data_IF_269660800030
#
_entry.id   IF_269660800030
#
_cell.length_a   1.000
_cell.length_b   1.000
_cell.length_c   1.000
_cell.angle_alpha   90.00
_cell.angle_beta   90.00
_cell.angle_gamma   90.00
#
_symmetry.space_group_name_H-M   'P 1'
#
loop_
_entity.id
_entity.type
_entity.pdbx_description
1 polymer ?
#
# COMPACT_ATOMS: atom_id res chain seq x y z
N UNK A 1 -71.73 -0.10 -0.55
CA UNK A 1 -70.60 0.41 -1.13
C UNK A 1 -69.60 -0.14 -0.42
N UNK A 2 -68.51 -0.41 -2.05
CA UNK A 2 -67.62 -0.95 -2.03
C UNK A 2 -66.19 -0.56 -0.36
N UNK A 3 -65.19 -1.02 0.07
CA UNK A 3 -64.77 -2.08 -0.82
C UNK A 3 -63.16 -2.52 0.18
N UNK A 4 -62.84 -2.93 1.30
CA UNK A 4 -61.66 -2.94 1.81
C UNK A 4 -61.43 -4.25 1.99
N UNK A 5 -60.08 -4.81 1.46
CA UNK A 5 -59.82 -6.26 1.03
C UNK A 5 -58.71 -6.05 2.40
N UNK A 6 -58.81 -6.86 3.49
CA UNK A 6 -57.80 -7.72 3.64
C UNK A 6 -57.39 -9.24 3.42
N UNK A 7 -56.69 -9.91 3.52
CA UNK A 7 -56.12 -11.03 3.32
C UNK A 7 -54.67 -11.14 3.25
N UNK A 8 -54.17 -12.13 4.29
CA UNK A 8 -54.19 -13.00 4.44
C UNK A 8 -52.79 -13.41 5.85
N UNK A 9 -52.77 -14.19 6.43
CA UNK A 9 -52.29 -15.56 7.66
C UNK A 9 -50.72 -15.38 7.53
N UNK A 10 -49.59 -15.47 8.64
CA UNK A 10 -50.39 -16.26 10.02
C UNK A 10 -49.00 -16.85 10.48
N UNK A 11 -49.07 -16.36 11.94
CA UNK A 11 -48.83 -17.18 12.94
C UNK A 11 -48.28 -18.02 13.17
N UNK A 12 -47.47 -17.82 14.18
CA UNK A 12 -47.41 -19.00 15.37
C UNK A 12 -46.12 -18.82 16.37
N UNK A 13 -45.98 -18.74 17.65
CA UNK A 13 -45.12 -19.17 18.43
C UNK A 13 -43.67 -18.94 19.00
N UNK A 14 -43.34 -18.13 19.63
CA UNK A 14 -42.79 -18.93 21.08
C UNK A 14 -41.99 -19.76 21.29
N UNK A 15 -40.70 -19.43 22.15
CA UNK A 15 -40.58 -20.06 23.16
C UNK A 15 -38.90 -19.81 24.11
N UNK A 16 -39.10 -19.40 24.95
CA UNK A 16 -37.91 -18.88 25.76
C UNK A 16 -37.09 -20.35 26.14
N UNK A 17 -35.77 -20.51 26.10
CA UNK A 17 -35.26 -21.70 27.22
C UNK A 17 -33.69 -21.14 27.75
N UNK A 18 -33.56 -21.43 28.99
CA UNK A 18 -32.17 -20.72 29.39
C UNK A 18 -31.65 -21.79 30.05
N UNK A 19 -30.34 -22.40 29.93
CA UNK A 19 -29.40 -23.41 31.01
C UNK A 19 -28.56 -23.20 30.70
N UNK A 20 -27.02 -23.43 31.59
CA UNK A 20 -26.64 -23.62 32.50
C UNK A 20 -26.36 -25.27 32.14
N UNK A 21 -24.87 -25.30 32.36
CA UNK A 21 -24.26 -26.54 32.88
C UNK A 21 -23.17 -26.02 33.38
N UNK A 22 -22.70 -26.20 35.06
CA UNK A 22 -22.75 -27.00 35.70
C UNK A 22 -22.18 -28.00 35.81
N UNK A 23 -20.89 -28.24 36.77
CA UNK A 23 -19.54 -28.87 36.88
C UNK A 23 -20.14 -30.24 37.68
N UNK A 24 -19.75 -31.16 36.82
CA UNK A 24 -19.32 -32.96 37.40
C UNK A 24 -18.16 -33.05 37.71
N UNK A 25 -17.72 -33.18 39.18
CA UNK A 25 -16.65 -33.44 39.62
C UNK A 25 -16.49 -35.07 39.62
N UNK A 26 -15.63 -36.49 39.27
CA UNK A 26 -15.91 -37.32 39.56
C UNK A 26 -14.01 -38.24 40.47
N UNK A 27 -14.22 -38.68 40.85
CA UNK A 27 -13.05 -38.68 42.04
C UNK A 27 -12.89 -40.16 40.98
N UNK A 28 -11.03 -40.28 41.09
CA UNK A 28 -10.28 -41.53 41.36
C UNK A 28 -10.21 -42.54 40.40
N UNK A 29 -9.39 -43.15 39.90
CA UNK A 29 -8.65 -44.34 40.02
C UNK A 29 -7.21 -44.32 39.12
N UNK A 30 -6.14 -44.64 40.03
CA UNK A 30 -4.93 -44.75 38.75
C UNK A 30 -5.23 -46.35 37.99
N UNK A 31 -4.53 -45.48 36.83
CA UNK A 31 -4.35 -46.80 35.45
C UNK A 31 -3.37 -46.04 35.09
N UNK A 32 -1.97 -46.88 34.62
CA UNK A 32 -0.72 -46.84 33.62
C UNK A 32 -1.04 -46.67 32.35
N UNK A 33 0.01 -45.84 31.61
CA UNK A 33 0.93 -46.40 30.76
C UNK A 33 0.14 -46.71 29.32
N UNK A 34 -1.05 -45.76 29.18
CA UNK A 34 -1.35 -45.87 27.50
C UNK A 34 -1.07 -44.96 26.38
N UNK A 35 -1.17 -43.37 27.23
CA UNK A 35 -1.22 -41.83 26.89
C UNK A 35 -0.31 -41.27 26.11
N UNK A 36 1.08 -41.77 25.83
CA UNK A 36 1.52 -40.96 25.14
C UNK A 36 1.84 -40.92 23.78
N UNK A 37 1.38 -42.59 23.04
CA UNK A 37 1.54 -42.73 21.63
C UNK A 37 -0.03 -42.02 21.01
N UNK A 38 -0.90 -41.96 22.04
CA UNK A 38 -2.69 -41.65 21.64
C UNK A 38 -2.70 -39.73 21.46
N UNK A 39 -1.63 -39.02 22.37
CA UNK A 39 -1.49 -37.51 22.30
C UNK A 39 -0.92 -36.95 21.25
N UNK A 40 -0.02 -37.70 20.75
CA UNK A 40 0.49 -37.43 19.40
C UNK A 40 -0.45 -37.28 17.93
N UNK A 41 -1.15 -38.50 17.85
CA UNK A 41 -2.00 -38.90 17.05
C UNK A 41 -3.27 -37.64 16.55
N UNK A 42 -3.89 -37.26 18.38
CA UNK A 42 -4.49 -35.91 18.24
C UNK A 42 -3.95 -34.97 17.68
N UNK A 43 -2.66 -34.52 17.30
CA UNK A 43 -1.96 -33.30 17.37
C UNK A 43 -2.36 -33.37 15.53
N UNK A 44 -2.04 -33.69 15.30
CA UNK A 44 -1.95 -34.84 13.82
C UNK A 44 -3.53 -34.14 13.56
N UNK A 45 -4.44 -35.14 14.17
CA UNK A 45 -5.84 -34.97 13.21
C UNK A 45 -6.47 -33.64 13.84
N UNK A 46 -6.00 -32.82 14.00
CA UNK A 46 -6.35 -31.41 14.35
C UNK A 46 -6.10 -30.48 13.18
N UNK A 47 -4.93 -30.80 12.31
CA UNK A 47 -4.06 -29.62 11.41
C UNK A 47 -5.59 -29.44 10.67
N UNK A 48 -5.13 -28.12 9.97
CA UNK A 48 -6.57 -27.60 9.31
C UNK A 48 -5.90 -27.98 8.11
N UNK A 49 -5.04 -28.46 7.28
CA UNK A 49 -4.89 -28.87 6.22
C UNK A 49 -5.44 -30.03 6.03
N UNK A 50 -5.60 -30.81 6.86
CA UNK A 50 -6.12 -32.23 7.17
C UNK A 50 -8.06 -32.47 6.58
N UNK A 51 -8.43 -31.54 6.82
CA UNK A 51 -9.97 -30.98 6.87
C UNK A 51 -10.17 -30.86 5.14
N UNK A 52 -9.29 -30.16 4.53
CA UNK A 52 -9.19 -29.09 3.03
C UNK A 52 -10.12 -30.26 2.09
N UNK A 53 -10.77 -30.21 2.00
CA UNK A 53 -11.46 -30.94 0.40
C UNK A 53 -10.66 -30.89 -0.86
N UNK A 54 -11.45 -31.33 -1.55
CA UNK A 54 -10.61 -30.69 -3.03
C UNK A 54 -11.71 -29.29 -3.81
N UNK A 55 -13.32 -29.41 -2.94
CA UNK A 55 -14.29 -27.89 -3.16
C UNK A 55 -13.40 -26.95 -2.68
N UNK A 56 -12.80 -27.39 -1.23
CA UNK A 56 -12.22 -25.88 -0.60
C UNK A 56 -10.84 -25.74 -1.27
N UNK A 57 -10.17 -26.38 -1.88
CA UNK A 57 -8.79 -26.23 -2.72
C UNK A 57 -9.35 -25.50 -4.45
N UNK A 58 -10.13 -25.90 -4.93
CA UNK A 58 -11.07 -25.30 -6.10
C UNK A 58 -11.63 -23.28 -5.38
N UNK A 59 -12.16 -23.85 -4.50
CA UNK A 59 -12.95 -22.12 -3.87
C UNK A 59 -12.12 -21.30 -3.23
N UNK A 60 -10.33 -21.79 -2.99
CA UNK A 60 -9.43 -20.91 -2.49
C UNK A 60 -9.06 -20.28 -4.15
N UNK A 61 -8.69 -21.14 -5.24
CA UNK A 61 -7.97 -20.92 -6.20
C UNK A 61 -9.34 -19.88 -6.97
N UNK A 62 -10.22 -19.90 -6.99
CA UNK A 62 -11.33 -19.18 -7.61
C UNK A 62 -11.52 -17.75 -7.10
N UNK A 63 -11.85 -17.77 -5.49
CA UNK A 63 -12.11 -16.80 -4.54
C UNK A 63 -11.17 -15.71 -4.10
N UNK A 64 -10.14 -16.58 -3.43
CA UNK A 64 -8.92 -16.24 -3.10
C UNK A 64 -7.88 -15.98 -4.11
N UNK A 65 -7.90 -15.64 -5.64
CA UNK A 65 -6.89 -15.73 -6.53
C UNK A 65 -5.27 -15.28 -6.32
N UNK A 66 -5.51 -13.95 -5.31
CA UNK A 66 -4.46 -12.96 -5.22
C UNK A 66 -3.38 -13.85 -3.88
N UNK A 67 -3.61 -14.45 -3.24
CA UNK A 67 -2.83 -15.19 -2.66
C UNK A 67 -2.19 -16.61 -3.44
N UNK A 68 -3.03 -17.61 -3.94
CA UNK A 68 -2.88 -18.04 -4.65
C UNK A 68 -1.46 -17.71 -5.70
N UNK A 69 -1.90 -16.51 -6.94
CA UNK A 69 -0.92 -15.92 -7.17
C UNK A 69 0.25 -15.89 -6.70
N UNK A 70 0.34 -14.59 -5.20
CA UNK A 70 1.64 -15.13 -4.44
C UNK A 70 2.31 -16.25 -4.23
N UNK A 71 1.39 -17.65 -3.46
CA UNK A 71 1.78 -18.77 -3.43
C UNK A 71 2.99 -19.36 -5.05
N UNK A 72 2.49 -18.95 -5.99
CA UNK A 72 2.73 -19.82 -7.04
C UNK A 72 4.16 -18.81 -7.57
N UNK A 73 4.05 -17.22 -7.18
CA UNK A 73 5.37 -16.37 -7.26
C UNK A 73 6.66 -16.44 -6.33
N UNK A 74 5.87 -16.91 -5.18
CA UNK A 74 6.83 -17.54 -3.93
C UNK A 74 7.85 -18.42 -4.65
N UNK A 75 7.05 -20.10 -5.04
CA UNK A 75 7.80 -21.03 -5.17
C UNK A 75 8.59 -20.62 -6.46
N UNK A 76 7.82 -19.99 -7.51
CA UNK A 76 8.99 -19.37 -8.91
C UNK A 76 10.10 -18.79 -8.37
N UNK A 77 9.96 -17.68 -7.86
CA UNK A 77 11.14 -16.94 -7.45
C UNK A 77 12.17 -17.39 -6.05
N UNK A 78 11.67 -18.75 -5.53
CA UNK A 78 12.58 -19.53 -4.93
C UNK A 78 13.33 -20.36 -6.07
N UNK A 79 13.17 -20.73 -6.64
CA UNK A 79 13.54 -21.67 -7.72
C UNK A 79 14.69 -20.78 -8.41
N UNK A 80 14.51 -19.85 -9.13
CA UNK A 80 15.25 -18.79 -9.71
C UNK A 80 16.22 -18.22 -8.32
N UNK A 81 15.77 -18.35 -7.63
CA UNK A 81 17.06 -17.71 -6.40
C UNK A 81 18.11 -18.30 -6.21
N UNK A 82 17.85 -20.13 -6.48
CA UNK A 82 18.94 -21.27 -6.14
C UNK A 82 19.78 -21.19 -7.09
N UNK A 83 19.34 -20.20 -8.49
CA UNK A 83 19.90 -20.68 -10.02
C UNK A 83 20.41 -19.22 -10.87
N UNK A 84 19.80 -18.06 -9.63
CA UNK A 84 20.73 -16.85 -9.95
C UNK A 84 21.96 -16.55 -9.83
N UNK A 85 22.79 -16.55 -11.06
CA UNK A 85 23.97 -16.02 -10.55
C UNK A 85 23.95 -14.34 -10.29
N UNK A 86 24.79 -14.04 -9.14
CA UNK A 86 24.92 -12.70 -8.36
C UNK A 86 26.04 -11.68 -9.45
N UNK A 87 25.28 -10.78 -9.40
CA UNK A 87 26.03 -9.70 -10.15
C UNK A 87 27.94 -9.52 -9.52
N UNK A 88 28.63 -9.43 -10.46
CA UNK A 88 30.11 -9.48 -9.87
C UNK A 88 29.90 -8.06 -9.19
N UNK A 89 30.65 -7.69 -7.76
CA UNK A 89 30.97 -6.27 -6.76
C UNK A 89 31.82 -5.34 -7.84
N UNK A 90 32.31 -5.43 -8.88
CA UNK A 90 32.93 -4.57 -10.02
C UNK A 90 31.83 -3.66 -10.68
N UNK A 91 30.59 -4.58 -10.73
CA UNK A 91 29.62 -4.33 -11.70
C UNK A 91 28.46 -3.61 -11.65
N UNK A 92 28.34 -2.59 -12.21
CA UNK A 92 27.21 -1.25 -11.52
C UNK A 92 25.79 -2.37 -11.37
N UNK A 93 24.55 -1.79 -10.65
CA UNK A 93 23.96 -2.55 -10.20
C UNK A 93 22.89 -2.51 -11.28
N UNK A 94 22.33 -4.23 -11.41
CA UNK A 94 21.20 -4.58 -12.60
C UNK A 94 20.11 -4.26 -12.27
N UNK A 95 19.04 -3.51 -13.37
CA UNK A 95 17.86 -3.07 -13.21
C UNK A 95 17.31 -3.50 -14.41
N UNK A 96 16.00 -4.56 -14.28
CA UNK A 96 14.76 -4.98 -15.17
C UNK A 96 14.60 -4.04 -16.01
N UNK A 97 13.59 -2.72 -15.38
CA UNK A 97 13.35 -1.43 -15.67
C UNK A 97 14.50 -0.48 -16.74
N UNK A 98 15.39 -1.04 -16.34
CA UNK A 98 16.45 -0.23 -17.39
C UNK A 98 16.70 -1.10 -18.56
N UNK A 99 16.97 -2.34 -18.50
CA UNK A 99 16.91 -3.26 -19.71
C UNK A 99 15.41 -3.07 -20.73
N UNK A 100 14.49 -3.09 -19.69
CA UNK A 100 12.96 -2.87 -20.63
C UNK A 100 12.86 -1.58 -21.13
N UNK A 101 13.42 0.05 -20.81
CA UNK A 101 13.41 0.91 -21.64
C UNK A 101 14.73 1.61 -22.13
N UNK A 102 15.48 -0.10 -22.31
CA UNK A 102 16.92 0.98 -23.19
C UNK A 102 16.53 1.24 -24.57
N UNK A 103 15.38 0.77 -25.31
CA UNK A 103 15.16 1.60 -26.49
C UNK A 103 14.46 3.26 -26.52
N UNK A 104 14.27 3.20 -25.29
CA UNK A 104 13.66 4.88 -24.86
C UNK A 104 14.85 5.82 -24.49
N UNK A 105 15.69 4.78 -23.72
CA UNK A 105 16.89 5.28 -23.54
C UNK A 105 17.69 5.88 -24.50
N UNK A 106 17.90 5.47 -25.46
CA UNK A 106 18.94 5.31 -27.24
C UNK A 106 18.08 6.71 -27.33
N UNK A 107 16.61 6.69 -27.80
CA UNK A 107 15.87 7.62 -28.18
C UNK A 107 16.12 9.20 -27.61
N UNK A 108 16.26 9.38 -26.01
CA UNK A 108 16.23 10.39 -25.20
C UNK A 108 17.88 10.57 -25.53
N UNK A 109 18.69 10.28 -24.86
CA UNK A 109 20.15 10.38 -25.65
C UNK A 109 20.06 10.96 -27.09
N UNK A 110 19.91 10.39 -28.02
CA UNK A 110 20.07 11.09 -29.65
C UNK A 110 19.23 12.52 -29.69
N UNK A 111 18.46 12.49 -28.84
CA UNK A 111 17.31 13.66 -28.70
C UNK A 111 17.13 14.67 -27.70
N UNK A 112 18.32 15.94 -27.57
CA UNK A 112 18.32 16.32 -26.10
C UNK A 112 17.35 17.26 -25.61
N UNK A 113 16.17 17.91 -26.94
CA UNK A 113 15.11 18.69 -27.13
C UNK A 113 13.80 18.00 -26.93
N UNK A 114 14.12 16.52 -27.53
CA UNK A 114 12.96 15.60 -26.37
C UNK A 114 13.02 14.93 -24.96
N UNK A 115 14.14 15.17 -24.90
CA UNK A 115 14.45 14.71 -23.16
C UNK A 115 13.75 15.92 -22.26
N UNK A 116 14.52 17.26 -23.03
CA UNK A 116 14.12 18.16 -21.95
C UNK A 116 12.31 18.28 -22.02
N UNK A 117 11.54 18.26 -23.12
CA UNK A 117 10.37 18.27 -22.87
C UNK A 117 9.83 17.69 -22.50
N UNK A 118 10.62 16.14 -22.00
CA UNK A 118 9.43 15.00 -21.39
C UNK A 118 9.81 15.85 -19.55
N UNK A 119 11.20 16.10 -19.72
CA UNK A 119 11.53 16.50 -18.49
C UNK A 119 10.42 18.09 -17.64
N UNK A 120 10.15 18.57 -18.49
CA UNK A 120 9.54 20.02 -18.74
C UNK A 120 8.13 19.28 -17.75
N UNK A 121 7.37 18.23 -18.81
CA UNK A 121 6.36 17.93 -19.05
C UNK A 121 5.99 17.43 -17.28
N UNK A 122 7.39 16.17 -16.77
CA UNK A 122 7.33 16.00 -15.49
C UNK A 122 7.74 17.00 -14.61
N UNK A 123 7.98 17.80 -14.66
CA UNK A 123 7.83 18.99 -13.79
C UNK A 123 6.96 19.73 -13.73
N UNK A 124 6.19 19.90 -14.87
CA UNK A 124 4.73 20.32 -14.32
C UNK A 124 3.86 19.34 -13.90
N UNK A 125 3.48 17.87 -14.37
CA UNK A 125 3.13 17.29 -13.17
C UNK A 125 3.51 17.18 -11.81
N UNK A 126 5.15 17.51 -11.15
CA UNK A 126 4.81 17.48 -9.86
C UNK A 126 4.19 18.58 -9.22
N UNK A 127 4.60 19.74 -10.21
CA UNK A 127 3.97 21.23 -9.55
C UNK A 127 2.61 20.84 -9.53
N UNK A 128 1.71 20.25 -10.29
CA UNK A 128 0.14 19.56 -10.34
C UNK A 128 -0.14 18.64 -8.97
N UNK A 129 1.00 17.61 -8.66
CA UNK A 129 0.92 17.30 -7.35
C UNK A 129 0.69 18.31 -6.01
N UNK A 130 1.80 18.54 -6.21
CA UNK A 130 2.46 19.67 -4.95
C UNK A 130 1.19 20.81 -4.44
N UNK A 131 0.48 21.04 -6.07
CA UNK A 131 -0.41 22.01 -5.90
C UNK A 131 -1.84 21.26 -5.44
N UNK A 132 -2.20 20.16 -6.32
CA UNK A 132 -3.30 19.17 -5.56
C UNK A 132 -3.14 19.21 -3.93
N UNK A 133 -1.67 18.66 -3.97
CA UNK A 133 -2.39 18.31 -1.96
C UNK A 133 -2.29 19.73 -1.30
N UNK A 134 -1.66 20.80 -1.76
CA UNK A 134 -1.62 21.78 -0.69
C UNK A 134 -2.82 22.79 -1.11
N UNK A 135 -3.75 22.44 -2.01
CA UNK A 135 -5.08 23.02 -2.48
C UNK A 135 -5.91 21.95 -1.32
N UNK A 136 -6.16 20.59 -1.32
CA UNK A 136 -6.80 19.45 -0.50
C UNK A 136 -6.68 20.22 1.00
N UNK A 137 -5.46 20.43 1.97
CA UNK A 137 -5.30 21.46 2.65
C UNK A 137 -5.77 22.48 2.84
N UNK A 138 -5.22 23.56 2.64
CA UNK A 138 -5.78 24.93 2.61
C UNK A 138 -7.41 25.50 2.30
N UNK A 139 -7.43 24.71 1.15
CA UNK A 139 -9.29 25.02 1.09
C UNK A 139 -9.50 24.28 1.42
N UNK A 140 -9.71 22.78 0.89
CA UNK A 140 -10.79 21.75 0.86
C UNK A 140 -10.85 21.47 2.76
N UNK A 141 -9.74 21.73 3.41
CA UNK A 141 -9.69 21.47 4.68
C UNK A 141 -9.60 20.14 5.18
N UNK A 142 -8.96 19.43 4.17
CA UNK A 142 -8.42 18.03 4.44
C UNK A 142 -6.99 17.55 4.70
N UNK A 143 -6.48 17.82 5.95
CA UNK A 143 -5.14 17.38 6.02
C UNK A 143 -4.67 16.53 5.61
N UNK A 144 -4.97 15.37 5.24
CA UNK A 144 -4.82 13.89 5.32
C UNK A 144 -3.79 13.53 4.29
N UNK A 145 -4.10 14.23 3.00
CA UNK A 145 -2.75 14.42 1.93
C UNK A 145 -1.63 14.67 2.29
N UNK A 146 -1.36 16.10 2.76
CA UNK A 146 -0.81 16.87 3.37
C UNK A 146 0.35 15.87 4.46
N UNK A 147 -0.20 15.77 5.19
CA UNK A 147 0.49 14.56 6.31
C UNK A 147 1.18 13.21 5.81
N UNK A 148 0.37 12.74 5.15
CA UNK A 148 0.75 11.54 3.85
C UNK A 148 2.46 12.08 3.02
N UNK A 149 2.10 12.82 3.00
CA UNK A 149 3.10 14.18 2.17
C UNK A 149 4.16 13.87 2.92
N UNK A 150 3.89 14.48 3.93
CA UNK A 150 5.17 14.68 5.48
C UNK A 150 6.05 13.39 5.81
N UNK A 151 4.48 12.70 6.29
CA UNK A 151 5.56 11.47 6.56
C UNK A 151 6.04 10.81 5.33
N UNK A 152 6.08 10.94 3.96
CA UNK A 152 6.40 10.14 3.56
C UNK A 152 8.00 10.60 2.64
N UNK A 153 7.86 12.24 2.72
CA UNK A 153 9.22 12.70 2.55
C UNK A 153 9.97 12.77 3.26
N UNK A 154 9.68 13.02 4.99
CA UNK A 154 10.40 12.94 6.01
C UNK A 154 11.46 11.53 5.91
N UNK A 155 10.78 10.04 5.91
CA UNK A 155 11.32 8.81 5.95
C UNK A 155 12.11 8.69 4.50
N UNK A 156 11.39 9.21 2.99
CA UNK A 156 12.58 9.19 1.82
C UNK A 156 13.61 10.12 2.44
N UNK A 157 13.84 11.09 3.06
CA UNK A 157 14.99 11.86 3.55
C UNK A 157 15.73 10.87 4.10
N UNK A 158 15.25 9.71 5.41
CA UNK A 158 16.11 9.92 6.37
C UNK A 158 16.78 8.35 5.96
N UNK A 159 15.88 7.59 4.81
CA UNK A 159 16.39 6.72 3.86
C UNK A 159 17.18 6.65 2.81
N UNK A 160 17.38 7.63 2.00
CA UNK A 160 18.11 7.86 1.37
C UNK A 160 19.45 8.69 1.67
N UNK A 161 19.41 8.82 3.19
CA UNK A 161 20.48 9.48 3.01
C UNK A 161 20.91 7.91 4.00
N UNK A 162 20.68 6.65 4.99
CA UNK A 162 21.02 6.14 5.16
C UNK A 162 21.61 5.37 4.16
N UNK A 163 20.92 5.11 2.83
CA UNK A 163 21.45 4.22 2.17
C UNK A 163 21.33 5.01 0.76
N UNK A 164 22.65 5.60 -0.26
CA UNK A 164 22.72 5.98 -1.35
C UNK A 164 22.89 5.03 -2.24
N UNK A 165 21.45 4.82 -3.55
CA UNK A 165 21.91 4.24 -4.83
C UNK A 165 23.27 4.94 -5.60
N UNK A 166 24.08 4.55 -6.46
CA UNK A 166 24.81 5.23 -7.12
C UNK A 166 24.07 5.55 -8.29
N UNK A 167 24.11 6.76 -8.68
CA UNK A 167 24.16 7.47 -9.92
C UNK A 167 24.29 6.31 -11.24
N UNK A 168 23.58 5.82 -12.32
CA UNK A 168 24.27 5.30 -13.41
C UNK A 168 25.21 6.70 -14.23
N UNK A 169 26.06 6.00 -14.95
CA UNK A 169 26.89 6.65 -15.71
C UNK A 169 26.34 7.23 -16.80
N UNK A 170 25.13 6.90 -17.54
CA UNK A 170 24.21 7.03 -19.12
C UNK A 170 23.24 7.84 -17.98
N UNK A 171 23.02 8.71 -17.09
CA UNK A 171 22.18 9.09 -16.64
C UNK A 171 21.96 10.30 -17.22
N UNK A 172 20.83 10.40 -18.02
CA UNK A 172 20.29 11.36 -18.93
C UNK A 172 19.00 12.56 -18.12
N UNK A 173 20.52 13.68 -17.49
CA UNK A 173 19.81 14.86 -16.52
C UNK A 173 19.65 15.89 -17.72
N UNK A 174 18.32 16.68 -17.29
CA UNK A 174 17.88 17.81 -17.84
C UNK A 174 17.98 19.01 -16.89
N UNK A 175 18.37 20.31 -17.24
CA UNK A 175 18.27 21.65 -16.66
C UNK A 175 16.76 21.99 -16.14
N UNK A 176 16.17 21.61 -16.80
CA UNK A 176 14.07 21.51 -16.57
C UNK A 176 13.60 20.52 -15.64
N UNK A 177 14.47 19.55 -15.19
CA UNK A 177 13.94 18.55 -14.60
C UNK A 177 13.90 19.17 -12.83
N UNK A 178 12.87 18.93 -12.15
CA UNK A 178 12.23 19.30 -10.63
C UNK A 178 12.13 17.91 -10.12
N UNK A 179 12.81 18.50 -8.77
CA UNK A 179 13.60 19.28 -8.37
C UNK A 179 15.27 19.54 -8.98
N UNK A 180 15.40 20.84 -9.39
CA UNK A 180 16.87 21.23 -10.24
C UNK A 180 17.80 21.08 -10.14
N UNK A 181 18.95 20.25 -10.73
CA UNK A 181 20.22 20.59 -10.62
C UNK A 181 20.99 19.26 -10.10
N UNK A 182 22.43 19.11 -9.87
CA UNK A 182 23.08 18.28 -9.42
C UNK A 182 23.04 18.13 -7.96
N UNK A 183 21.81 18.37 -7.59
CA UNK A 183 21.77 17.94 -6.26
C UNK A 183 22.08 15.53 -5.60
N UNK A 184 23.43 16.27 -4.83
CA UNK A 184 24.45 15.27 -5.06
C UNK A 184 23.70 13.84 -3.82
N UNK A 185 22.03 13.74 -4.02
CA UNK A 185 20.99 12.92 -3.30
C UNK A 185 20.01 12.29 -4.19
N UNK A 186 20.85 11.34 -5.15
CA UNK A 186 19.65 10.30 -5.40
C UNK A 186 18.70 9.61 -3.82
N UNK A 187 18.15 10.09 -3.59
CA UNK A 187 17.20 9.65 -2.41
C UNK A 187 16.35 8.40 -2.70
N UNK A 188 17.11 7.27 -2.12
CA UNK A 188 15.68 6.17 -2.61
C UNK A 188 14.41 6.63 -0.89
N UNK A 189 13.20 6.22 -1.93
CA UNK A 189 12.63 6.13 -2.60
C UNK A 189 11.98 6.72 -3.77
N UNK A 190 11.31 6.66 -4.84
CA UNK A 190 10.67 7.72 -5.45
C UNK A 190 9.72 8.56 -5.37
N UNK A 191 10.44 9.67 -4.81
CA UNK A 191 8.81 10.95 -3.72
C UNK A 191 8.41 11.81 -5.14
N UNK A 192 8.44 11.25 -6.66
CA UNK A 192 7.31 11.65 -7.75
C UNK A 192 6.42 10.43 -7.58
N UNK A 193 6.37 9.26 -7.72
CA UNK A 193 5.67 8.28 -7.54
C UNK A 193 5.15 8.15 -6.87
N UNK A 194 5.24 8.42 -5.79
CA UNK A 194 4.90 7.95 -3.86
C UNK A 194 3.69 9.50 -4.12
N UNK A 195 4.22 10.67 -4.28
CA UNK A 195 3.13 11.55 -4.24
C UNK A 195 2.26 11.84 -5.05
N UNK A 196 2.31 11.40 -6.05
CA UNK A 196 1.13 10.74 -7.35
C UNK A 196 0.49 9.82 -6.58
N UNK A 197 0.72 8.77 -6.23
CA UNK A 197 -0.19 7.81 -5.09
C UNK A 197 -0.49 8.51 -4.22
N UNK A 198 0.06 9.36 -3.36
CA UNK A 198 -0.83 9.73 -2.45
C UNK A 198 -2.21 10.80 -3.20
N UNK A 199 -1.89 12.15 -4.01
CA UNK A 199 -2.81 12.35 -4.57
C UNK A 199 -4.24 11.88 -5.25
N UNK A 200 -3.77 10.62 -6.09
CA UNK A 200 -4.71 9.67 -6.80
C UNK A 200 -5.84 9.19 -5.20
N UNK A 201 -4.92 8.49 -4.59
CA UNK A 201 -6.00 7.95 -3.32
C UNK A 201 -6.40 9.14 -2.53
N UNK A 202 -6.32 10.23 -2.59
CA UNK A 202 -7.01 11.09 -2.17
C UNK A 202 -8.64 11.43 -3.16
N UNK A 203 -8.32 11.62 -4.03
CA UNK A 203 -8.79 11.93 -5.70
C UNK A 203 -10.37 10.81 -5.40
N UNK A 204 -9.06 9.61 -5.72
CA UNK A 204 -10.51 8.45 -5.10
C UNK A 204 -11.34 8.43 -4.37
N UNK A 205 -11.18 8.63 -2.89
CA UNK A 205 -11.74 8.65 -1.71
C UNK A 205 -12.71 9.95 -1.63
N UNK A 206 -12.93 11.09 -2.83
CA UNK A 206 -13.42 11.66 -2.89
C UNK A 206 -14.40 11.47 -4.19
N UNK A 207 -14.13 10.70 -4.79
CA UNK A 207 -15.25 10.18 -5.94
C UNK A 207 -14.68 10.99 -7.57
N UNK A 208 -13.66 11.41 -7.37
CA UNK A 208 -13.28 12.21 -8.51
C UNK A 208 -11.84 11.31 -9.13
N UNK A 209 -13.07 9.98 -9.54
CA UNK A 209 -12.09 9.20 -10.17
C UNK A 209 -11.80 9.60 -11.80
N UNK A 210 -11.70 10.39 -12.37
CA UNK A 210 -11.21 10.61 -14.05
C UNK A 210 -9.91 11.32 -13.59
N UNK A 211 -9.80 12.28 -12.30
CA UNK A 211 -8.47 12.98 -11.94
C UNK A 211 -7.91 11.78 -11.53
N UNK A 212 -8.29 11.26 -10.53
CA UNK A 212 -7.50 9.90 -9.95
C UNK A 212 -6.40 9.20 -10.82
N UNK A 213 -7.79 8.67 -12.43
CA UNK A 213 -7.03 7.83 -12.72
C UNK A 213 -6.26 8.58 -14.36
N UNK A 214 -6.21 9.99 -14.31
CA UNK A 214 -5.64 11.05 -15.11
C UNK A 214 -3.83 11.08 -14.61
N UNK A 215 -3.82 11.24 -13.50
CA UNK A 215 -2.82 11.10 -12.35
C UNK A 215 -2.04 9.70 -12.09
N UNK A 216 -2.80 8.54 -12.63
CA UNK A 216 -2.52 7.14 -12.60
C UNK A 216 -1.45 7.38 -13.81
N UNK A 217 -2.58 7.31 -14.91
CA UNK A 217 -1.50 7.77 -16.06
C UNK A 217 -0.54 8.51 -16.75
N UNK A 218 -0.58 9.87 -15.79
CA UNK A 218 0.90 10.55 -15.52
C UNK A 218 2.17 10.04 -14.50
N UNK A 219 1.36 9.58 -14.06
CA UNK A 219 2.40 8.56 -13.00
C UNK A 219 3.22 7.23 -13.62
N UNK A 220 2.39 6.61 -14.80
CA UNK A 220 3.35 5.74 -15.25
C UNK A 220 4.02 6.36 -16.59
N UNK A 221 3.99 7.18 -16.76
CA UNK A 221 4.42 8.61 -17.96
C UNK A 221 5.70 9.08 -17.54
N UNK A 222 5.78 9.42 -16.16
CA UNK A 222 6.57 9.90 -15.28
C UNK A 222 7.36 8.66 -14.84
N UNK A 223 7.17 7.45 -14.60
CA UNK A 223 8.02 6.24 -14.45
C UNK A 223 8.63 5.74 -15.44
N UNK A 224 7.96 5.58 -16.43
CA UNK A 224 8.61 5.21 -17.93
C UNK A 224 9.94 6.13 -17.75
N UNK A 225 9.84 7.68 -17.97
CA UNK A 225 10.68 8.29 -18.45
C UNK A 225 11.54 8.46 -17.83
N UNK A 226 11.08 8.07 -15.78
CA UNK A 226 12.78 8.23 -14.88
C UNK A 226 13.50 7.07 -14.64
N UNK A 227 13.28 5.54 -15.71
CA UNK A 227 13.73 4.61 -16.02
C UNK A 227 14.63 5.14 -17.64
N UNK A 228 13.56 5.22 -18.03
CA UNK A 228 14.27 5.76 -19.60
C UNK A 228 15.42 6.71 -19.61
N UNK A 229 15.20 7.77 -18.73
CA UNK A 229 16.60 8.65 -18.39
C UNK A 229 17.81 8.19 -17.84
N UNK A 230 17.29 6.72 -16.75
CA UNK A 230 18.34 6.19 -15.56
C UNK A 230 18.32 6.56 -14.53
N UNK A 231 17.11 8.01 -14.18
CA UNK A 231 17.02 9.00 -13.04
C UNK A 231 16.63 8.03 -11.41
N UNK A 232 15.89 6.54 -11.62
CA UNK A 232 15.23 6.05 -10.57
C UNK A 232 15.49 4.41 -11.23
N UNK A 233 16.11 3.50 -9.97
CA UNK A 233 15.86 2.50 -10.30
C UNK A 233 14.71 1.40 -10.35
N UNK A 234 14.08 0.50 -10.73
CA UNK A 234 12.69 0.03 -10.88
C UNK A 234 12.17 -0.36 -9.34
N UNK A 235 13.21 -0.66 -8.61
CA UNK A 235 12.81 -0.53 -6.95
C UNK A 235 12.37 0.36 -6.39
N UNK A 236 12.91 1.75 -6.97
CA UNK A 236 12.59 2.86 -6.40
C UNK A 236 10.95 3.30 -6.40
N UNK A 237 10.91 2.89 -7.55
CA UNK A 237 9.43 2.86 -8.35
C UNK A 237 8.43 2.26 -7.38
N UNK A 238 8.68 1.04 -7.05
CA UNK A 238 8.04 0.22 -7.09
C UNK A 238 7.87 0.61 -5.48
N UNK A 239 8.97 0.73 -4.50
CA UNK A 239 8.94 1.26 -2.59
C UNK A 239 8.14 2.42 -3.17
N UNK A 240 8.31 3.24 -3.81
CA UNK A 240 7.54 4.74 -3.92
C UNK A 240 6.38 4.48 -3.79
N UNK A 241 5.44 3.49 -4.95
CA UNK A 241 3.91 3.23 -4.77
C UNK A 241 4.02 2.46 -3.55
N UNK A 242 4.40 1.69 -2.43
CA UNK A 242 4.05 0.92 -1.77
C UNK A 242 4.51 2.18 -0.55
N UNK A 243 5.15 2.89 -0.32
CA UNK A 243 5.38 4.03 0.48
C UNK A 243 4.23 5.02 0.11
N UNK A 244 3.46 5.09 -0.89
CA UNK A 244 2.59 6.44 -1.36
C UNK A 244 1.37 5.88 -0.32
N UNK A 245 0.77 4.17 -0.40
CA UNK A 245 -0.05 3.92 0.03
C UNK A 245 -0.27 3.83 1.60
N UNK A 246 1.90 3.24 2.27
CA UNK A 246 1.16 3.13 3.54
C UNK A 246 1.50 4.65 4.23
N UNK A 247 2.29 5.73 4.03
CA UNK A 247 2.01 6.50 4.27
C UNK A 247 0.60 7.34 4.18
N UNK A 248 -0.47 7.07 3.43
CA UNK A 248 -1.65 7.91 3.58
C UNK A 248 -2.52 6.53 4.32
N UNK A 249 -2.39 5.60 4.51
CA UNK A 249 -2.55 4.79 5.78
C UNK A 249 -2.71 4.94 7.06
N UNK A 250 -1.29 5.25 7.25
CA UNK A 250 -1.08 5.80 8.18
C UNK A 250 -1.59 7.43 9.01
N UNK A 251 -1.37 8.28 7.77
CA UNK A 251 -1.93 9.60 8.13
C UNK A 251 -3.65 9.32 8.12
N UNK A 252 -3.94 8.58 7.30
CA UNK A 252 -5.82 7.98 8.11
C UNK A 252 -5.89 7.71 8.97
N UNK A 253 -4.86 6.52 9.62
CA UNK A 253 -5.02 6.72 11.12
C UNK A 253 -4.95 7.53 12.30
N UNK A 254 -3.43 8.35 12.17
CA UNK A 254 -3.42 9.72 12.70
C UNK A 254 -4.54 10.69 12.44
N UNK A 255 -5.10 10.91 11.97
CA UNK A 255 -6.22 11.67 11.78
C UNK A 255 -7.55 11.83 12.62
N UNK A 256 -7.90 10.11 12.36
CA UNK A 256 -8.81 9.34 12.70
C UNK A 256 -8.68 9.72 14.21
N UNK A 257 -7.57 9.27 15.16
CA UNK A 257 -7.10 9.10 16.22
C UNK A 257 -7.07 11.00 16.85
N UNK A 258 -6.49 11.31 16.26
CA UNK A 258 -6.43 12.68 16.73
C UNK A 258 -8.12 13.58 16.91
N UNK A 259 -8.83 12.95 15.77
CA UNK A 259 -10.45 13.69 15.89
C UNK A 259 -11.06 12.77 17.17
N UNK A 260 -10.87 11.37 17.50
CA UNK A 260 -11.36 10.86 18.62
C UNK A 260 -10.90 11.47 19.93
N UNK A 261 -9.77 11.74 20.14
CA UNK A 261 -8.55 12.74 21.15
C UNK A 261 -9.75 14.13 21.46
N UNK A 262 -9.78 14.53 20.44
CA UNK A 262 -10.65 15.75 20.36
C UNK A 262 -11.90 15.71 20.98
N UNK A 263 -12.66 14.70 20.60
CA UNK A 263 -13.97 14.56 20.72
C UNK A 263 -14.21 14.00 22.41
N UNK A 264 -13.17 13.31 22.84
CA UNK A 264 -13.09 12.65 24.25
C UNK A 264 -12.84 14.27 25.25
N UNK A 265 -11.66 14.96 24.54
CA UNK A 265 -11.22 16.35 25.29
C UNK A 265 -13.05 17.30 25.36
N UNK A 266 -13.56 17.31 24.69
CA UNK A 266 -14.88 18.12 24.53
C UNK A 266 -16.05 17.46 25.24
N UNK A 267 -16.23 16.28 25.21
CA UNK A 267 -17.45 15.08 26.36
C UNK A 267 -16.80 15.23 27.83
N UNK A 268 -15.90 15.18 27.79
CA UNK A 268 -15.24 15.58 29.60
C UNK A 268 -15.22 17.04 29.59
N UNK A 269 -15.09 18.32 28.49
CA UNK A 269 -14.96 19.35 28.90
C UNK A 269 -16.65 20.06 29.20
N UNK A 270 -17.03 19.58 29.96
CA UNK A 270 -18.24 20.90 30.79
C UNK A 270 -17.13 21.11 31.97
N UNK A 271 -15.82 21.55 32.15
CA UNK A 271 -14.99 22.61 32.59
C UNK A 271 -14.09 23.17 32.18
N UNK A 272 -14.12 24.48 31.96
CA UNK A 272 -12.79 25.70 31.72
C UNK A 272 -12.95 25.91 29.89
N UNK A 273 -13.94 26.59 29.78
CA UNK A 273 -13.60 27.47 29.35
C UNK A 273 -11.88 28.72 29.71
N UNK A 274 -11.09 28.21 28.49
CA UNK A 274 -9.68 29.14 28.58
C UNK A 274 -8.65 28.31 27.24
N UNK A 275 -8.52 27.52 26.81
CA UNK A 275 -7.61 27.27 25.61
C UNK A 275 -8.46 27.72 24.14
N UNK A 276 -8.43 28.65 23.82
CA UNK A 276 -8.86 29.26 22.60
C UNK A 276 -7.88 30.41 23.23
N UNK A 277 -6.66 30.75 22.50
CA UNK A 277 -5.46 31.77 21.67
C UNK A 277 -4.27 31.21 21.91
N UNK A 278 -3.29 31.16 20.94
CA UNK A 278 -2.03 31.49 20.08
C UNK A 278 -1.87 29.71 19.51
#
# INVERSE_FOLDING_TARGET
>A
MNGGATLSSGDASAVKRRRSRLTVHFDGVNGTDSNSMAKNSSLFSQASFLKWTLSDVVHVATHHWMPCLFAGGLLFFMAVEYTLLMVPSSSPPFDLGFIATRSLHRVLESSPELNNLLAALNTVFVAMQTSYILWTWLIEGRPRATISSLFMFTCRGILGYSTQLPLPQDFLGSGVDFPVGNVSFFLFFSGHVAGSMIASLDMRRMKRWELACTFDVLNVLQAVRLLGTRGHYTIDLFVGLGAGYLFDSFAGKYVEDSKKKIAKHSGNGHASKNDLVA
#
